data_IF_284961520540
#
_entry.id   IF_284961520540
#
_cell.length_a   1.000
_cell.length_b   1.000
_cell.length_c   1.000
_cell.angle_alpha   90.00
_cell.angle_beta   90.00
_cell.angle_gamma   90.00
#
_symmetry.space_group_name_H-M   'P 1'
#
loop_
_entity.id
_entity.type
_entity.pdbx_description
1 polymer ?
#
# COMPACT_ATOMS: atom_id res chain seq x y z
N UNK A 1 20.71 17.86 5.50
CA UNK A 1 19.27 16.85 5.47
C UNK A 1 19.71 15.88 6.41
N UNK A 2 19.32 15.48 7.67
CA UNK A 2 19.61 14.52 8.82
C UNK A 2 18.94 13.60 7.93
N UNK A 3 18.39 12.11 7.86
CA UNK A 3 17.56 11.24 8.08
C UNK A 3 17.79 10.29 8.63
N UNK A 4 16.85 9.41 9.72
CA UNK A 4 16.86 8.55 10.84
C UNK A 4 15.51 7.10 10.77
N UNK A 5 15.96 6.44 10.45
CA UNK A 5 14.93 5.50 11.06
C UNK A 5 14.70 5.09 12.30
N UNK A 6 13.08 5.29 12.62
CA UNK A 6 13.00 5.05 14.27
C UNK A 6 12.20 4.02 14.44
N UNK A 7 12.04 3.06 15.32
CA UNK A 7 11.73 2.03 15.65
C UNK A 7 11.27 0.75 14.64
N UNK A 8 12.77 0.89 14.10
CA UNK A 8 13.15 -0.48 13.06
C UNK A 8 12.77 -1.84 13.41
N UNK A 9 12.20 -2.68 12.95
CA UNK A 9 11.63 -3.76 12.71
C UNK A 9 13.01 -4.58 13.05
N UNK A 10 12.54 -6.40 12.92
CA UNK A 10 14.08 -7.57 12.46
C UNK A 10 14.20 -7.07 11.48
N UNK A 11 14.15 -6.66 10.01
CA UNK A 11 14.49 -6.25 8.86
C UNK A 11 15.20 -4.87 8.76
N UNK A 12 15.50 -3.85 9.87
CA UNK A 12 15.72 -2.72 10.29
C UNK A 12 14.89 -1.79 9.69
N UNK A 13 13.29 -1.70 8.92
CA UNK A 13 12.60 -1.30 8.21
C UNK A 13 11.54 -0.49 9.37
N UNK A 14 11.69 0.60 9.41
CA UNK A 14 11.36 2.00 10.47
C UNK A 14 10.59 2.79 9.74
N UNK A 15 9.59 3.53 10.52
CA UNK A 15 9.58 5.22 10.05
C UNK A 15 10.63 5.60 9.79
N UNK A 16 10.43 6.57 8.42
CA UNK A 16 11.94 7.48 7.84
C UNK A 16 11.70 8.60 9.15
N UNK A 17 12.76 9.32 9.27
CA UNK A 17 12.06 10.87 10.45
C UNK A 17 13.23 12.06 9.37
N UNK A 18 13.11 12.93 9.21
CA UNK A 18 13.81 13.69 8.73
C UNK A 18 14.14 15.08 9.24
N UNK A 19 15.30 15.63 9.30
CA UNK A 19 15.62 17.00 9.63
C UNK A 19 16.66 18.03 9.48
N UNK A 20 16.09 19.31 9.08
CA UNK A 20 17.06 20.06 8.67
C UNK A 20 16.73 21.47 7.55
N UNK A 21 17.27 22.38 7.31
CA UNK A 21 16.74 23.65 7.03
C UNK A 21 15.81 23.67 6.09
N UNK A 22 15.46 22.59 5.47
CA UNK A 22 14.78 22.29 3.91
C UNK A 22 13.29 21.67 5.01
N UNK A 23 12.81 21.00 6.36
CA UNK A 23 12.02 20.66 6.63
C UNK A 23 10.92 21.90 7.00
N UNK A 24 9.69 21.64 6.91
CA UNK A 24 8.65 22.87 7.12
C UNK A 24 9.04 22.76 8.97
N UNK A 25 8.83 24.24 8.88
CA UNK A 25 8.63 24.49 10.73
C UNK A 25 7.22 23.99 11.53
N UNK A 26 6.24 24.18 10.66
CA UNK A 26 4.75 23.87 11.11
C UNK A 26 4.07 23.47 9.79
N UNK A 27 2.89 22.91 10.12
CA UNK A 27 1.68 22.99 9.47
C UNK A 27 0.61 24.26 9.85
N UNK A 28 0.24 25.19 8.54
CA UNK A 28 -0.85 26.54 8.82
C UNK A 28 -2.01 26.57 9.50
N UNK A 29 -2.27 26.61 10.46
CA UNK A 29 -3.28 27.05 11.20
C UNK A 29 -3.67 25.52 11.62
N UNK A 30 -2.55 24.46 12.31
CA UNK A 30 -3.13 22.93 12.15
C UNK A 30 -1.88 22.88 13.68
N UNK A 31 -1.87 23.47 14.69
CA UNK A 31 -0.59 22.84 15.60
C UNK A 31 -0.51 21.68 16.06
N UNK A 32 -2.39 20.62 15.78
CA UNK A 32 -2.02 19.66 16.95
C UNK A 32 -1.37 18.70 15.23
N UNK A 33 -1.71 18.80 14.30
CA UNK A 33 -1.23 18.07 13.04
C UNK A 33 0.72 18.18 13.60
N UNK A 34 1.43 19.49 13.53
CA UNK A 34 2.03 19.96 13.84
C UNK A 34 2.97 19.34 14.92
N UNK A 35 2.33 19.26 16.27
CA UNK A 35 2.66 18.39 17.30
C UNK A 35 3.12 16.61 16.64
N UNK A 36 2.03 16.27 16.88
CA UNK A 36 1.80 15.09 15.63
C UNK A 36 3.59 14.47 15.12
N UNK A 37 3.72 15.57 13.98
CA UNK A 37 4.28 15.05 12.79
C UNK A 37 5.75 15.86 13.15
N UNK A 38 5.80 16.58 13.78
CA UNK A 38 6.96 17.50 13.95
C UNK A 38 7.46 16.97 16.01
N UNK A 39 7.99 16.19 16.08
CA UNK A 39 8.33 15.50 16.94
C UNK A 39 10.12 15.85 17.12
N UNK A 40 10.50 16.48 18.64
CA UNK A 40 11.88 16.91 18.86
C UNK A 40 12.39 17.23 17.80
N UNK A 41 12.28 17.96 16.86
CA UNK A 41 12.43 18.72 16.02
C UNK A 41 12.91 18.02 14.37
N UNK A 42 12.50 16.38 14.71
CA UNK A 42 12.54 15.59 13.62
C UNK A 42 10.71 15.49 12.97
N UNK A 43 10.97 15.72 11.79
CA UNK A 43 9.91 15.43 10.92
C UNK A 43 9.38 13.87 10.27
N UNK A 44 8.57 13.54 11.30
CA UNK A 44 8.12 12.04 10.73
C UNK A 44 6.89 11.81 9.81
N UNK A 45 8.14 11.59 8.54
CA UNK A 45 7.61 11.35 7.56
C UNK A 45 6.44 10.26 6.76
N UNK A 46 5.69 9.80 7.63
CA UNK A 46 4.78 8.33 7.45
C UNK A 46 5.28 7.14 6.56
N UNK A 47 6.92 7.64 5.82
CA UNK A 47 7.31 6.93 4.77
C UNK A 47 7.96 5.50 5.49
N UNK A 48 7.93 4.66 5.11
CA UNK A 48 8.81 3.37 5.65
C UNK A 48 10.54 2.83 4.91
N UNK A 49 11.05 3.03 5.73
CA UNK A 49 12.45 2.52 5.27
C UNK A 49 13.61 2.15 5.82
N UNK A 50 14.83 1.54 5.35
CA UNK A 50 15.93 1.14 5.94
C UNK A 50 17.11 1.80 5.12
N UNK A 51 18.00 1.72 5.73
CA UNK A 51 19.38 2.00 4.70
C UNK A 51 20.15 0.96 4.88
N UNK A 52 20.78 0.77 3.73
CA UNK A 52 21.70 -0.45 3.12
C UNK A 52 22.51 0.05 3.74
N UNK A 53 23.75 -1.35 3.50
CA UNK A 53 25.26 -1.72 3.64
C UNK A 53 25.99 -0.14 3.19
N UNK A 54 25.61 0.15 2.36
CA UNK A 54 26.38 1.88 1.93
C UNK A 54 25.95 3.26 2.09
N UNK A 55 24.42 2.99 2.87
CA UNK A 55 23.99 4.12 3.49
C UNK A 55 22.97 5.28 2.69
N UNK A 56 22.24 4.02 1.60
CA UNK A 56 21.69 4.51 0.84
C UNK A 56 20.29 4.69 1.57
N UNK A 57 19.51 4.96 1.38
CA UNK A 57 17.91 5.06 1.87
C UNK A 57 16.90 4.26 1.20
N UNK A 58 16.59 3.10 1.27
CA UNK A 58 15.32 2.66 0.41
C UNK A 58 14.05 2.38 1.23
N UNK A 59 13.10 2.93 0.43
CA UNK A 59 11.80 3.38 1.00
C UNK A 59 10.46 2.17 0.52
N UNK A 60 10.00 1.88 1.07
CA UNK A 60 9.19 0.52 1.18
C UNK A 60 7.85 0.68 1.24
N UNK A 61 7.28 1.40 1.90
CA UNK A 61 5.84 2.33 1.67
C UNK A 61 5.50 3.47 2.32
N UNK A 62 4.18 3.39 2.84
CA UNK A 62 3.52 4.08 3.70
C UNK A 62 3.23 3.31 4.75
N UNK A 63 3.75 4.62 5.89
CA UNK A 63 3.17 3.28 7.71
C UNK A 63 1.69 3.29 7.38
N UNK A 64 1.12 3.87 7.32
CA UNK A 64 -0.59 4.13 7.38
C UNK A 64 -1.28 2.93 6.30
N UNK A 65 -0.24 2.52 5.18
CA UNK A 65 -0.75 1.52 4.14
C UNK A 65 0.01 0.38 4.00
N UNK A 66 0.73 -0.12 5.80
CA UNK A 66 0.63 -0.97 6.03
C UNK A 66 0.48 -2.54 6.38
N UNK A 67 0.21 -3.67 6.09
CA UNK A 67 -0.91 -4.54 6.53
C UNK A 67 0.04 -5.10 7.47
N UNK A 68 -0.45 -5.46 8.55
CA UNK A 68 -0.05 -6.13 9.50
C UNK A 68 -0.78 -7.76 9.43
N UNK A 69 0.00 -9.25 9.22
CA UNK A 69 -0.86 -10.45 9.03
C UNK A 69 -0.80 -10.97 10.65
N UNK A 70 -1.57 -11.75 10.43
CA UNK A 70 -1.88 -12.21 11.88
C UNK A 70 -0.64 -13.04 12.81
N UNK A 71 0.12 -13.43 12.06
CA UNK A 71 1.75 -13.44 11.81
C UNK A 71 2.56 -13.10 12.64
N UNK A 72 2.03 -11.61 12.77
CA UNK A 72 3.15 -10.44 12.91
C UNK A 72 4.16 -10.13 11.66
N UNK A 73 4.01 -10.53 10.56
CA UNK A 73 4.98 -9.89 9.17
C UNK A 73 4.12 -8.46 9.10
N UNK A 74 5.16 -8.03 8.96
CA UNK A 74 4.91 -6.22 7.66
C UNK A 74 4.92 -6.34 6.09
N UNK A 75 3.48 -6.14 5.67
CA UNK A 75 3.42 -6.23 4.46
C UNK A 75 3.56 -4.51 3.82
N UNK A 76 4.09 -4.25 2.90
CA UNK A 76 4.25 -2.71 2.16
C UNK A 76 3.22 -3.34 0.87
N UNK A 77 1.94 -3.13 0.98
CA UNK A 77 1.05 -2.65 -0.48
C UNK A 77 2.15 -2.42 -2.07
N UNK A 78 2.81 -1.36 -1.62
CA UNK A 78 3.42 -0.59 -2.75
C UNK A 78 4.59 -1.71 -3.13
N UNK A 79 5.30 -2.71 -1.71
CA UNK A 79 6.39 -3.07 -2.86
C UNK A 79 5.68 -4.75 -3.31
N UNK A 80 4.33 -5.06 -3.06
CA UNK A 80 3.89 -6.15 -4.02
C UNK A 80 3.32 -5.50 -5.24
N UNK A 81 2.94 -4.21 -5.68
CA UNK A 81 2.05 -4.04 -6.59
C UNK A 81 3.32 -3.34 -7.62
N UNK A 82 4.89 -2.99 -6.92
CA UNK A 82 5.81 -3.80 -8.54
C UNK A 82 6.04 -4.72 -9.24
N UNK A 83 5.63 -5.67 -8.28
CA UNK A 83 6.11 -6.93 -9.49
C UNK A 83 4.88 -7.03 -10.27
N UNK A 84 3.84 -6.18 -10.30
CA UNK A 84 1.92 -6.25 -11.35
C UNK A 84 3.12 -4.74 -12.56
N UNK A 85 4.12 -4.03 -12.17
CA UNK A 85 4.28 -3.18 -13.30
C UNK A 85 4.51 -3.12 -14.79
N UNK A 86 3.88 -3.21 -15.59
CA UNK A 86 3.58 -3.42 -17.22
C UNK A 86 2.50 -4.39 -17.22
N UNK A 87 1.70 -4.75 -16.12
CA UNK A 87 0.40 -5.17 -16.30
C UNK A 87 -0.75 -4.95 -17.37
N UNK A 88 -1.35 -5.16 -18.54
CA UNK A 88 -2.12 -4.98 -19.90
C UNK A 88 -3.00 -4.05 -19.10
N UNK A 89 -3.47 -3.43 -17.99
CA UNK A 89 -4.28 -2.64 -17.42
C UNK A 89 -4.21 -1.48 -17.09
N UNK A 90 -4.97 -0.47 -16.95
CA UNK A 90 -5.08 0.64 -16.83
C UNK A 90 -4.58 1.15 -15.50
N UNK A 91 -4.85 0.68 -14.75
CA UNK A 91 -4.88 0.97 -13.15
C UNK A 91 -4.84 -0.36 -12.11
N UNK A 92 -3.83 -0.55 -11.14
CA UNK A 92 -4.17 -1.53 -9.92
C UNK A 92 -3.65 -0.84 -8.82
N UNK A 93 -4.32 -2.00 -7.45
CA UNK A 93 -3.80 -1.19 -5.81
C UNK A 93 -3.66 -2.41 -5.73
N UNK A 94 -2.98 -2.68 -4.41
CA UNK A 94 -3.14 -3.74 -3.95
C UNK A 94 -3.71 -3.58 -2.12
N UNK A 95 -4.55 -4.33 -1.62
CA UNK A 95 -5.35 -4.43 -0.68
C UNK A 95 -5.43 -5.60 0.42
N UNK A 96 -5.54 -5.23 1.22
CA UNK A 96 -6.03 -6.16 2.44
C UNK A 96 -7.72 -6.60 2.06
N UNK A 97 -8.07 -7.73 1.83
CA UNK A 97 -9.73 -8.10 2.23
C UNK A 97 -10.37 -7.17 2.85
N UNK A 98 -10.04 -8.12 4.22
CA UNK A 98 -10.17 -7.08 5.60
C UNK A 98 -10.89 -5.42 5.63
N UNK A 99 -8.93 -5.18 5.27
CA UNK A 99 -9.70 -3.26 4.88
C UNK A 99 -10.69 -2.67 4.47
N UNK A 100 -11.28 -3.94 2.66
CA UNK A 100 -12.19 -3.53 2.10
C UNK A 100 -13.22 -3.95 2.58
N UNK A 101 -13.56 -5.17 3.05
CA UNK A 101 -14.68 -5.89 3.61
C UNK A 101 -14.76 -6.44 5.28
N UNK A 102 -14.55 -5.92 6.15
CA UNK A 102 -14.01 -5.93 7.58
C UNK A 102 -15.28 -6.96 8.44
N UNK A 103 -13.96 -8.28 8.34
CA UNK A 103 -14.57 -9.48 8.92
C UNK A 103 -14.43 -9.48 10.24
N UNK A 104 -15.05 -9.85 10.82
CA UNK A 104 -15.51 -10.67 12.62
C UNK A 104 -14.25 -11.93 12.74
N UNK A 105 -13.89 -12.82 11.62
CA UNK A 105 -13.23 -13.73 11.99
C UNK A 105 -11.83 -13.59 11.58
N UNK A 106 -10.87 -14.28 12.65
CA UNK A 106 -9.54 -14.20 12.71
C UNK A 106 -9.01 -15.42 11.48
N UNK A 107 -8.19 -14.55 10.65
CA UNK A 107 -6.98 -15.54 9.68
C UNK A 107 -7.90 -15.32 8.25
N UNK A 108 -8.54 -14.59 8.53
CA UNK A 108 -9.12 -13.82 6.79
C UNK A 108 -8.23 -12.73 6.05
N UNK A 109 -6.74 -12.77 6.05
CA UNK A 109 -6.26 -11.06 5.29
C UNK A 109 -4.98 -11.77 4.01
N UNK A 110 -6.50 -12.12 3.30
CA UNK A 110 -6.22 -12.46 1.72
C UNK A 110 -5.72 -11.14 1.21
N UNK A 111 -4.64 -11.14 0.19
CA UNK A 111 -3.90 -9.69 -0.44
C UNK A 111 -5.23 -10.01 -1.52
N UNK A 112 -5.65 -8.77 -2.20
CA UNK A 112 -6.36 -8.87 -3.17
C UNK A 112 -5.53 -7.92 -4.35
N UNK A 113 -5.75 -7.85 -5.29
CA UNK A 113 -5.16 -7.01 -6.58
C UNK A 113 -6.90 -6.23 -7.27
N UNK A 114 -6.63 -4.71 -6.75
CA UNK A 114 -8.29 -4.14 -7.31
C UNK A 114 -7.13 -3.98 -9.18
N UNK A 115 -8.46 -4.11 -10.05
CA UNK A 115 -7.73 -4.19 -11.41
C UNK A 115 -8.85 -3.00 -11.60
N UNK A 116 -8.34 -2.02 -12.47
CA UNK A 116 -9.24 -1.08 -13.26
C UNK A 116 -8.75 -1.73 -14.88
N UNK A 117 -9.65 -2.29 -15.99
CA UNK A 117 -9.11 -2.32 -16.79
C UNK A 117 -9.34 -1.14 -17.77
N UNK A 118 -8.92 -1.52 -19.04
CA UNK A 118 -9.02 -0.47 -20.02
C UNK A 118 -10.53 -1.08 -21.10
N UNK A 119 -11.20 0.30 -21.73
CA UNK A 119 -12.53 0.64 -21.88
C UNK A 119 -12.78 -0.84 -23.36
N UNK A 120 -13.18 -1.38 -22.84
CA UNK A 120 -13.75 -2.88 -23.63
C UNK A 120 -12.73 -4.01 -23.15
N UNK A 121 -12.22 -4.35 -22.28
CA UNK A 121 -11.30 -5.48 -22.01
C UNK A 121 -12.01 -6.32 -21.14
N UNK A 122 -11.90 -7.12 -21.29
CA UNK A 122 -12.44 -8.22 -19.91
C UNK A 122 -10.91 -8.65 -19.13
N UNK A 123 -11.43 -9.22 -17.89
CA UNK A 123 -10.77 -10.46 -17.39
C UNK A 123 -10.59 -11.60 -17.99
N UNK A 124 -9.77 -11.75 -18.89
CA UNK A 124 -10.17 -13.11 -19.47
C UNK A 124 -8.90 -14.34 -18.73
N UNK A 125 -8.97 -15.29 -19.40
CA UNK A 125 -7.81 -16.39 -18.98
C UNK A 125 -6.69 -15.80 -18.91
N UNK A 126 -6.14 -15.61 -19.98
CA UNK A 126 -4.97 -14.81 -20.72
C UNK A 126 -4.39 -13.60 -19.23
N UNK A 127 -5.34 -12.71 -18.74
CA UNK A 127 -4.89 -11.64 -18.40
C UNK A 127 -4.96 -12.37 -16.82
N UNK A 128 -5.62 -13.09 -16.12
CA UNK A 128 -5.43 -14.37 -15.50
C UNK A 128 -3.96 -15.07 -15.09
N UNK A 129 -3.73 -15.37 -16.45
CA UNK A 129 -2.73 -16.07 -16.36
C UNK A 129 -1.29 -15.37 -15.72
N UNK A 130 -1.11 -14.36 -16.55
CA UNK A 130 -0.65 -12.94 -16.47
C UNK A 130 -0.07 -12.63 -15.17
N UNK A 131 -1.35 -12.30 -14.33
CA UNK A 131 -1.31 -12.16 -12.69
C UNK A 131 -0.48 -13.11 -12.32
N UNK A 132 -0.92 -14.28 -12.80
CA UNK A 132 -0.71 -15.47 -11.57
C UNK A 132 0.70 -15.63 -11.73
N UNK A 133 1.14 -15.77 -13.21
CA UNK A 133 2.52 -15.35 -13.29
C UNK A 133 3.55 -14.83 -12.61
N UNK A 134 2.76 -13.47 -12.65
CA UNK A 134 3.71 -12.44 -11.58
C UNK A 134 3.65 -12.79 -10.11
N UNK A 135 2.22 -12.93 -9.65
CA UNK A 135 1.88 -13.42 -8.66
C UNK A 135 2.85 -14.45 -7.58
N UNK A 136 3.63 -15.56 -8.90
CA UNK A 136 4.60 -16.53 -8.26
C UNK A 136 5.89 -15.58 -8.18
N UNK A 137 6.45 -15.15 -8.05
CA UNK A 137 7.59 -14.58 -8.00
C UNK A 137 7.46 -13.51 -6.61
N UNK A 138 6.64 -13.25 -6.08
CA UNK A 138 6.27 -13.00 -4.49
C UNK A 138 6.48 -14.36 -3.63
N UNK A 139 7.21 -14.00 -2.38
CA UNK A 139 7.19 -14.99 -1.20
C UNK A 139 5.60 -15.19 -1.13
N UNK A 140 5.17 -16.42 -0.39
CA UNK A 140 3.83 -16.87 -0.34
C UNK A 140 2.92 -15.96 0.89
N UNK A 141 4.01 -15.49 1.78
CA UNK A 141 3.40 -14.58 2.19
C UNK A 141 2.64 -13.12 1.95
N UNK A 142 3.07 -13.01 0.95
CA UNK A 142 3.05 -11.36 0.22
C UNK A 142 1.77 -12.11 -1.28
N UNK A 143 1.38 -13.15 -1.50
CA UNK A 143 1.11 -13.20 -2.27
C UNK A 143 -0.06 -12.64 -2.46
N UNK A 144 -0.82 -12.37 -3.60
CA UNK A 144 -2.67 -11.99 -3.33
C UNK A 144 -2.82 -13.04 -3.87
N UNK A 145 -4.29 -13.57 -3.12
CA UNK A 145 -4.81 -14.80 -3.33
C UNK A 145 -6.24 -14.56 -4.10
N UNK A 146 -7.00 -13.39 -4.36
CA UNK A 146 -7.46 -12.93 -6.00
C UNK A 146 -7.64 -11.88 -6.46
N UNK A 147 -8.28 -11.06 -7.21
CA UNK A 147 -8.11 -10.21 -7.93
C UNK A 147 -9.46 -9.38 -7.87
N UNK A 148 -9.96 -8.37 -7.61
CA UNK A 148 -11.08 -7.98 -8.04
C UNK A 148 -10.92 -6.63 -8.71
N UNK A 149 -12.31 -6.65 -9.67
CA UNK A 149 -12.42 -5.58 -11.27
C UNK A 149 -13.60 -4.94 -10.77
N UNK A 150 -12.91 -3.15 -10.90
CA UNK A 150 -13.56 -1.92 -10.86
C UNK A 150 -13.27 -1.43 -11.80
N UNK A 151 -14.88 -0.65 -12.21
CA UNK A 151 -15.13 0.32 -13.55
C UNK A 151 -14.85 1.33 -13.28
N UNK A 152 -14.66 2.14 -12.22
CA UNK A 152 -14.68 3.44 -11.62
C UNK A 152 -13.18 4.17 -12.02
N UNK A 153 -12.95 5.23 -12.00
CA UNK A 153 -11.75 5.65 -11.84
C UNK A 153 -10.66 5.95 -10.20
N UNK A 154 -9.42 5.42 -9.67
CA UNK A 154 -9.48 5.31 -8.77
C UNK A 154 -9.34 7.26 -8.24
N UNK A 155 -9.75 7.26 -6.94
CA UNK A 155 -9.50 8.84 -6.45
C UNK A 155 -8.29 8.72 -5.83
N UNK A 156 -8.12 10.20 -6.40
CA UNK A 156 -7.07 10.81 -6.49
C UNK A 156 -6.53 12.16 -5.62
N UNK A 157 -5.12 12.06 -5.13
CA UNK A 157 -5.06 13.41 -4.72
C UNK A 157 -5.03 14.56 -5.30
N UNK A 158 -4.30 15.87 -5.20
CA UNK A 158 -3.89 16.58 -6.42
C UNK A 158 -3.01 16.29 -6.58
N UNK A 159 -2.29 15.65 -5.97
CA UNK A 159 -0.41 15.02 -6.17
C UNK A 159 -0.75 13.41 -7.18
N UNK A 160 -1.75 12.96 -7.53
CA UNK A 160 -2.39 11.85 -8.60
C UNK A 160 -1.95 10.66 -7.79
N UNK A 161 -2.09 10.58 -6.45
CA UNK A 161 -1.54 9.34 -5.47
C UNK A 161 -3.11 9.26 -4.56
N UNK A 162 -3.29 7.68 -4.99
CA UNK A 162 -4.50 7.26 -5.07
C UNK A 162 -4.93 7.00 -3.47
N UNK A 163 -6.02 7.69 -3.34
CA UNK A 163 -6.62 8.14 -2.18
C UNK A 163 -7.21 6.64 -1.37
N UNK A 164 -6.63 5.70 -1.09
CA UNK A 164 -6.93 4.14 -0.78
C UNK A 164 -8.14 3.87 0.13
N UNK A 165 -8.58 4.55 1.30
CA UNK A 165 -9.12 4.65 2.04
C UNK A 165 -10.41 4.91 1.62
N UNK A 166 -10.67 6.32 0.59
CA UNK A 166 -11.91 6.61 -0.10
C UNK A 166 -12.39 5.34 -1.45
N UNK A 167 -11.12 5.04 -1.81
CA UNK A 167 -11.25 3.66 -2.31
C UNK A 167 -11.80 2.70 -2.56
N UNK A 168 -11.37 2.06 -0.84
CA UNK A 168 -11.69 0.87 -0.34
C UNK A 168 -13.51 0.94 0.40
N UNK A 169 -13.82 2.44 0.83
CA UNK A 169 -15.54 3.09 0.94
C UNK A 169 -15.94 2.95 -0.01
N UNK A 170 -15.49 3.25 -1.50
CA UNK A 170 -16.65 3.48 -2.50
C UNK A 170 -16.73 1.84 -3.18
N UNK A 171 -15.83 0.99 -3.43
CA UNK A 171 -15.64 -0.73 -3.23
C UNK A 171 -16.83 -1.32 -2.57
N UNK A 172 -16.77 -0.95 -0.83
CA UNK A 172 -17.51 -1.33 0.03
C UNK A 172 -19.36 -1.37 -0.32
N UNK A 173 -19.54 0.01 -0.91
CA UNK A 173 -20.54 0.06 -1.21
C UNK A 173 -21.28 -0.19 -2.37
N UNK A 174 -20.30 -0.87 -3.03
CA UNK A 174 -21.01 -0.86 -4.35
C UNK A 174 -20.70 -2.28 -4.95
N UNK A 175 -19.37 -3.22 -4.34
CA UNK A 175 -19.63 -4.63 -4.20
C UNK A 175 -19.44 -5.24 -3.08
N UNK A 176 -19.79 -6.72 -3.06
CA UNK A 176 -19.51 -7.88 -1.84
C UNK A 176 -18.48 -8.75 -1.76
N UNK A 177 -18.02 -8.79 -1.16
CA UNK A 177 -16.87 -9.85 -1.30
C UNK A 177 -17.00 -11.10 -1.95
N UNK A 178 -17.98 -11.06 -2.58
CA UNK A 178 -18.42 -12.32 -3.97
C UNK A 178 -18.11 -11.91 -5.02
N UNK A 179 -17.41 -10.49 -4.91
CA UNK A 179 -16.60 -9.94 -6.25
C UNK A 179 -15.26 -10.73 -6.32
N UNK A 180 -14.59 -11.03 -5.34
CA UNK A 180 -13.79 -11.83 -5.44
C UNK A 180 -13.24 -12.82 -6.29
N UNK A 181 -12.64 -12.69 -7.48
CA UNK A 181 -12.07 -13.75 -8.48
C UNK A 181 -10.70 -14.28 -7.68
N UNK A 182 -10.49 -15.16 -7.59
CA UNK A 182 -9.53 -16.15 -6.96
C UNK A 182 -8.70 -16.86 -7.92
N UNK A 183 -7.22 -16.71 -7.62
CA UNK A 183 -6.03 -16.65 -8.52
C UNK A 183 -5.72 -18.38 -8.14
#
# INVERSE_FOLDING_TARGET
MDLRVLNPDSEGIGEVAARGKTVMSHYLDDPELTAETIVDGWLLTGDLGRFDSSGHLQLFGRKKNMIVTDGGKNIYPEDIETVFDGLPVKEYCVFAANYIWPAKALGDEMLLLLLRLDQGQEFDEALKQEVVARNRRLPDFKRVGGCVIWDKDFPRTAAMKVKRVALAEEIRKTLSRAAIVEL
#
